data_IF_532108623825
#
_entry.id   IF_532108623825
#
_cell.length_a   1.000
_cell.length_b   1.000
_cell.length_c   1.000
_cell.angle_alpha   90.00
_cell.angle_beta   90.00
_cell.angle_gamma   90.00
#
_symmetry.space_group_name_H-M   'P 1'
#
loop_
_entity.id
_entity.type
_entity.pdbx_description
1 polymer ?
#
# COMPACT_ATOMS: atom_id res chain seq x y z
N UNK A 1 -18.20 5.12 -11.09
CA UNK A 1 -17.57 5.49 -12.17
C UNK A 1 -16.56 5.15 -13.24
N UNK A 2 -17.06 5.22 -14.60
CA UNK A 2 -15.29 5.04 -15.01
C UNK A 2 -14.01 5.72 -15.29
N UNK A 3 -13.02 4.88 -14.83
CA UNK A 3 -12.02 5.93 -14.41
C UNK A 3 -11.11 5.54 -15.76
N UNK A 4 -10.43 6.74 -16.00
CA UNK A 4 -9.66 7.51 -16.88
C UNK A 4 -8.05 6.28 -16.84
N UNK A 5 -7.68 6.72 -15.91
CA UNK A 5 -6.30 6.80 -15.78
C UNK A 5 -5.79 5.45 -15.08
N UNK A 6 -6.71 4.36 -14.35
CA UNK A 6 -6.54 3.34 -13.82
C UNK A 6 -8.01 2.38 -14.37
N UNK A 7 -7.70 1.10 -14.17
CA UNK A 7 -8.76 0.23 -14.38
C UNK A 7 -8.64 -0.59 -12.98
N UNK A 8 -9.82 -1.02 -12.74
CA UNK A 8 -10.40 -1.93 -11.93
C UNK A 8 -11.14 -2.98 -12.30
N UNK A 9 -10.57 -4.67 -11.51
CA UNK A 9 -11.25 -5.79 -11.49
C UNK A 9 -11.38 -6.43 -10.79
N UNK A 10 -12.68 -6.72 -10.35
CA UNK A 10 -13.24 -7.52 -8.76
C UNK A 10 -12.89 -9.21 -8.97
N UNK A 11 -12.61 -10.04 -8.65
CA UNK A 11 -13.10 -11.40 -8.86
C UNK A 11 -12.06 -12.02 -7.59
N UNK A 12 -13.27 -12.89 -7.00
CA UNK A 12 -12.72 -13.83 -5.92
C UNK A 12 -12.39 -12.96 -4.55
N UNK A 13 -13.17 -12.32 -4.59
CA UNK A 13 -12.98 -11.09 -3.32
C UNK A 13 -11.76 -10.30 -3.50
N UNK A 14 -11.37 -10.22 -4.41
CA UNK A 14 -9.84 -9.59 -4.72
C UNK A 14 -9.63 -8.79 -5.41
N UNK A 15 -9.80 -7.32 -5.50
CA UNK A 15 -9.70 -6.23 -6.51
C UNK A 15 -8.36 -5.80 -6.95
N UNK A 16 -7.80 -6.03 -8.22
CA UNK A 16 -6.89 -5.92 -8.45
C UNK A 16 -7.46 -4.49 -9.55
N UNK A 17 -6.49 -2.93 -9.08
CA UNK A 17 -6.09 -1.93 -9.58
C UNK A 17 -4.84 -1.80 -10.56
N UNK A 18 -5.21 -1.66 -11.68
CA UNK A 18 -4.22 -1.39 -12.54
C UNK A 18 -3.55 0.07 -13.18
N UNK A 19 -2.77 0.90 -13.18
CA UNK A 19 -2.57 1.87 -13.40
C UNK A 19 -2.14 1.83 -14.92
N UNK A 20 -3.35 2.56 -15.71
CA UNK A 20 -3.63 2.51 -17.07
C UNK A 20 -3.34 3.80 -17.85
N UNK A 21 -1.73 4.08 -18.31
CA UNK A 21 -1.24 4.95 -18.73
C UNK A 21 0.00 4.72 -19.25
N UNK A 22 -0.59 3.08 -20.07
CA UNK A 22 1.24 2.23 -20.55
C UNK A 22 2.29 2.82 -21.61
N UNK A 23 1.67 3.86 -22.35
CA UNK A 23 1.91 4.75 -23.52
C UNK A 23 3.05 5.60 -22.63
N UNK A 24 2.42 6.35 -21.07
CA UNK A 24 3.74 7.39 -20.52
C UNK A 24 3.96 6.57 -19.22
N UNK A 25 4.41 5.18 -19.29
CA UNK A 25 4.69 4.52 -18.32
C UNK A 25 4.15 4.44 -16.75
N UNK A 26 2.72 4.85 -17.43
CA UNK A 26 2.01 4.59 -16.18
C UNK A 26 2.90 6.49 -15.08
N UNK A 27 2.89 6.98 -15.95
CA UNK A 27 3.22 8.76 -14.87
C UNK A 27 2.21 9.24 -14.31
N UNK A 28 2.89 9.32 -12.79
CA UNK A 28 1.70 9.42 -12.38
C UNK A 28 1.25 11.01 -12.26
N UNK A 29 -0.59 11.03 -12.38
CA UNK A 29 -0.56 12.56 -12.59
C UNK A 29 -2.20 12.99 -11.14
N UNK A 30 -2.04 14.58 -11.44
CA UNK A 30 -3.40 14.72 -9.84
C UNK A 30 -5.14 13.49 -10.47
N UNK A 31 -5.24 13.32 -11.60
CA UNK A 31 -5.89 12.58 -11.94
C UNK A 31 -5.94 10.96 -11.10
N UNK A 32 -4.80 10.48 -11.70
CA UNK A 32 -4.48 9.21 -11.06
C UNK A 32 -4.69 8.89 -10.01
N UNK A 33 -4.41 10.35 -8.72
CA UNK A 33 -3.93 10.17 -7.49
C UNK A 33 -5.75 10.07 -7.20
N UNK A 34 -6.40 11.04 -7.74
CA UNK A 34 -7.91 11.14 -7.19
C UNK A 34 -8.80 9.57 -7.69
N UNK A 35 -8.40 9.49 -8.63
CA UNK A 35 -8.92 7.53 -8.99
C UNK A 35 -8.79 6.45 -8.16
N UNK A 36 -7.44 7.12 -7.59
CA UNK A 36 -6.66 5.52 -6.59
C UNK A 36 -7.42 6.07 -5.70
N UNK A 37 -7.65 7.23 -4.88
CA UNK A 37 -7.81 7.52 -3.33
C UNK A 37 -9.75 6.99 -3.75
N UNK A 38 -10.48 7.82 -4.56
CA UNK A 38 -11.79 6.58 -4.87
C UNK A 38 -11.74 4.96 -4.92
N UNK A 39 -11.19 4.67 -5.99
CA UNK A 39 -10.83 3.25 -5.50
C UNK A 39 -10.55 2.43 -4.52
N UNK A 40 -9.93 2.95 -3.61
CA UNK A 40 -9.50 2.46 -2.21
C UNK A 40 -10.34 2.98 -1.02
N UNK A 41 -11.31 3.81 -1.39
CA UNK A 41 -12.37 4.27 -0.65
C UNK A 41 -13.64 3.21 -0.65
N UNK A 42 -13.59 3.15 -2.01
CA UNK A 42 -15.08 2.15 -2.63
C UNK A 42 -14.63 0.44 -2.04
N UNK A 43 -13.40 0.27 -2.21
CA UNK A 43 -12.83 -1.03 -1.90
C UNK A 43 -13.05 -1.55 -0.04
N UNK A 44 -12.39 0.29 0.62
CA UNK A 44 -13.07 -0.28 2.09
C UNK A 44 -14.36 -0.51 2.79
N UNK A 45 -15.30 0.20 2.20
CA UNK A 45 -16.92 0.13 2.12
C UNK A 45 -17.15 -1.40 1.37
N UNK A 46 -16.50 -1.93 0.77
CA UNK A 46 -17.56 -3.00 -0.05
C UNK A 46 -16.70 -4.38 0.88
N UNK A 47 -17.24 -5.08 1.34
CA UNK A 47 -16.99 -6.41 2.12
C UNK A 47 -16.90 -7.77 1.59
N UNK A 48 -17.28 -7.51 0.09
CA UNK A 48 -16.80 -8.20 -0.68
C UNK A 48 -15.10 -8.08 -1.59
N UNK A 49 -14.68 -7.27 -1.34
CA UNK A 49 -13.62 -6.73 -1.31
C UNK A 49 -12.49 -7.65 -0.30
N UNK A 50 -11.82 -8.52 0.14
CA UNK A 50 -10.66 -9.32 0.61
C UNK A 50 -9.23 -8.64 0.88
N UNK A 51 -9.10 -8.27 -0.41
CA UNK A 51 -7.50 -7.90 -0.77
C UNK A 51 -7.30 -7.16 -1.81
N UNK A 52 -6.80 -6.26 -1.99
CA UNK A 52 -6.15 -5.17 -3.26
C UNK A 52 -4.65 -5.54 -3.91
N UNK A 53 -5.18 -5.79 -4.81
CA UNK A 53 -3.95 -5.81 -5.67
C UNK A 53 -3.30 -4.66 -6.81
N UNK A 54 -2.31 -3.64 -5.80
CA UNK A 54 -1.89 -2.72 -7.69
C UNK A 54 -0.86 -3.64 -8.64
N UNK A 55 -1.02 -2.82 -9.64
CA UNK A 55 -0.41 -3.64 -10.92
C UNK A 55 -0.23 -2.11 -11.66
N UNK A 56 0.70 -2.36 -12.64
CA UNK A 56 0.61 -1.25 -13.97
C UNK A 56 0.55 -1.69 -15.35
N UNK A 57 -0.59 -1.35 -16.17
CA UNK A 57 -0.69 -1.75 -17.69
C UNK A 57 0.98 -1.49 -18.25
N UNK A 58 0.98 -2.45 -19.40
CA UNK A 58 2.12 -2.33 -19.96
C UNK A 58 3.40 -2.97 -19.56
N UNK A 59 4.50 -2.36 -19.78
CA UNK A 59 5.78 -2.59 -19.81
C UNK A 59 6.15 -1.66 -18.30
N UNK A 60 5.46 -1.17 -17.75
CA UNK A 60 5.98 -0.26 -16.27
C UNK A 60 5.37 -0.79 -15.35
N UNK A 61 5.50 -0.45 -14.06
CA UNK A 61 4.52 0.05 -13.01
C UNK A 61 3.97 1.20 -13.04
N UNK A 62 5.25 1.97 -12.41
CA UNK A 62 5.16 3.43 -12.40
C UNK A 62 6.74 4.19 -12.81
N UNK A 63 6.73 5.22 -13.65
CA UNK A 63 7.86 5.76 -13.87
C UNK A 63 8.03 6.93 -13.17
N UNK A 64 7.30 7.42 -12.33
CA UNK A 64 7.30 8.44 -11.62
C UNK A 64 6.07 9.77 -11.50
N UNK A 65 6.45 10.85 -11.33
CA UNK A 65 5.81 12.10 -11.90
C UNK A 65 5.34 11.98 -13.36
N UNK A 66 4.69 12.47 -13.66
CA UNK A 66 4.08 13.37 -15.58
C UNK A 66 5.21 14.63 -15.70
N UNK A 67 6.73 14.22 -16.09
CA UNK A 67 7.12 15.65 -16.76
C UNK A 67 7.12 16.36 -18.02
N UNK A 68 6.12 16.34 -18.27
CA UNK A 68 5.20 17.14 -19.52
C UNK A 68 5.01 18.68 -19.10
N UNK A 69 5.33 18.94 -17.87
CA UNK A 69 5.03 20.02 -17.60
C UNK A 69 6.99 20.48 -17.48
N UNK A 70 7.86 20.04 -17.42
CA UNK A 70 9.32 20.11 -18.01
C UNK A 70 9.89 20.57 -16.56
N UNK A 71 10.61 22.03 -16.47
CA UNK A 71 11.26 22.29 -15.22
C UNK A 71 10.61 23.27 -14.84
N UNK A 72 8.95 23.27 -15.08
CA UNK A 72 8.10 23.58 -13.84
C UNK A 72 7.00 22.61 -13.08
N UNK A 73 7.82 21.32 -13.54
CA UNK A 73 6.76 20.15 -12.66
C UNK A 73 6.69 20.20 -11.54
N UNK A 74 7.26 20.67 -10.66
CA UNK A 74 7.51 20.68 -9.06
C UNK A 74 7.84 21.90 -8.66
N UNK A 75 7.22 22.96 -9.41
CA UNK A 75 7.13 24.08 -8.78
C UNK A 75 5.72 24.46 -8.66
N UNK A 76 5.18 24.46 -7.20
CA UNK A 76 4.03 24.21 -6.46
C UNK A 76 3.45 25.80 -6.42
N UNK A 77 3.72 26.72 -6.70
CA UNK A 77 4.03 28.17 -6.04
C UNK A 77 2.51 28.72 -6.65
N UNK A 78 1.91 28.15 -7.64
CA UNK A 78 0.95 28.45 -8.20
C UNK A 78 -0.93 27.72 -7.48
N UNK A 79 0.03 26.31 -6.84
CA UNK A 79 -1.23 26.11 -5.81
C UNK A 79 -1.14 26.78 -4.85
N UNK A 80 -0.17 26.90 -3.94
CA UNK A 80 -0.06 27.36 -2.75
C UNK A 80 -0.77 28.98 -2.36
N UNK A 81 -2.04 28.32 -1.43
CA UNK A 81 -2.51 29.82 -1.01
C UNK A 81 -1.57 30.54 0.08
N UNK A 82 -1.23 31.91 0.37
CA UNK A 82 -0.51 33.02 0.95
C UNK A 82 -0.07 32.19 2.78
N UNK A 83 0.94 31.84 2.76
CA UNK A 83 1.17 31.36 3.90
C UNK A 83 1.20 29.78 4.29
N UNK A 84 0.47 29.16 3.36
CA UNK A 84 0.38 27.83 3.22
C UNK A 84 1.43 26.88 2.35
N UNK A 85 1.75 25.54 3.15
CA UNK A 85 2.38 24.81 2.12
C UNK A 85 1.58 23.54 1.55
N UNK A 86 1.41 23.35 -0.23
CA UNK A 86 0.39 22.70 -0.86
C UNK A 86 0.56 21.17 -0.08
N UNK A 87 -0.27 20.39 -0.07
CA UNK A 87 -0.05 18.88 0.32
C UNK A 87 0.38 18.25 -0.93
N UNK A 88 1.36 16.93 -0.70
CA UNK A 88 2.41 15.97 -2.36
C UNK A 88 1.26 15.33 -1.99
N UNK A 89 0.35 15.32 -3.11
CA UNK A 89 -0.41 14.40 -3.67
C UNK A 89 0.18 12.99 -3.56
N UNK A 90 1.13 12.34 -3.40
CA UNK A 90 2.24 11.08 -3.15
C UNK A 90 1.48 10.58 -2.17
N UNK A 91 1.69 11.65 -1.07
CA UNK A 91 1.38 11.93 0.15
C UNK A 91 0.42 11.33 0.90
N UNK A 92 -0.80 12.39 0.46
CA UNK A 92 -1.84 11.95 0.45
C UNK A 92 -2.33 10.58 -0.10
N UNK A 93 -2.01 10.15 -1.07
CA UNK A 93 -2.37 8.45 -1.58
C UNK A 93 -1.71 7.47 -0.12
N UNK A 94 -0.29 7.60 -0.41
CA UNK A 94 0.31 7.04 0.60
C UNK A 94 -0.20 6.79 2.19
N UNK A 95 -0.61 8.11 2.98
CA UNK A 95 -1.85 8.02 4.06
C UNK A 95 -2.68 7.76 3.92
N UNK A 96 -3.61 7.52 3.11
CA UNK A 96 -4.62 6.70 2.07
C UNK A 96 -4.57 4.99 2.38
N UNK A 97 -3.30 4.66 1.40
CA UNK A 97 -3.20 3.32 1.69
C UNK A 97 -2.82 3.15 3.14
N UNK A 98 -1.68 3.21 4.14
CA UNK A 98 -1.53 3.32 5.03
C UNK A 98 -3.12 3.28 5.92
N UNK A 99 -4.09 4.09 5.83
CA UNK A 99 -5.13 3.69 6.32
C UNK A 99 -6.34 2.64 5.81
N UNK A 100 -6.07 1.77 5.01
CA UNK A 100 -7.00 1.56 3.81
C UNK A 100 -7.35 0.04 5.14
N UNK A 101 -8.48 -0.28 5.01
CA UNK A 101 -8.96 -1.16 5.78
C UNK A 101 -8.86 -2.66 5.26
N UNK A 102 -8.18 -3.01 3.87
CA UNK A 102 -7.91 -3.94 3.34
C UNK A 102 -6.62 -4.22 3.17
N UNK A 103 -5.70 -5.57 3.16
CA UNK A 103 -4.19 -5.44 2.87
C UNK A 103 -4.21 -5.46 1.26
N UNK A 104 -2.76 -5.22 1.17
CA UNK A 104 -2.88 -4.12 -0.34
C UNK A 104 -1.26 -4.88 -0.57
N UNK A 105 -1.29 -5.30 -2.41
CA UNK A 105 -0.34 -6.05 -2.88
C UNK A 105 0.11 -5.37 -3.47
N UNK A 106 1.55 -4.86 -3.88
CA UNK A 106 1.66 -4.23 -4.83
C UNK A 106 2.57 -5.43 -5.76
N UNK A 107 1.98 -5.28 -7.21
CA UNK A 107 2.75 -6.40 -8.06
C UNK A 107 3.61 -5.76 -9.12
N UNK A 108 4.82 -5.29 -8.76
CA UNK A 108 5.61 -4.28 -9.23
C UNK A 108 5.96 -5.29 -10.80
N UNK A 109 5.29 -4.64 -11.52
CA UNK A 109 5.16 -5.34 -13.44
C UNK A 109 6.61 -4.66 -14.02
N UNK A 110 7.26 -3.66 -13.83
CA UNK A 110 8.77 -2.76 -14.31
C UNK A 110 8.85 -1.88 -13.75
N UNK A 111 9.64 -1.03 -14.53
CA UNK A 111 9.82 0.46 -13.87
C UNK A 111 9.31 0.98 -12.68
N UNK A 112 9.12 1.32 -11.27
CA UNK A 112 8.92 1.93 -10.04
C UNK A 112 9.70 2.76 -10.04
N UNK A 113 9.79 4.05 -10.06
CA UNK A 113 10.56 5.01 -9.83
C UNK A 113 9.84 5.91 -9.56
N UNK A 114 10.42 6.93 -8.64
CA UNK A 114 9.67 8.31 -7.48
C UNK A 114 8.84 7.99 -7.05
N UNK A 115 7.44 8.41 -7.39
CA UNK A 115 6.23 8.22 -6.70
C UNK A 115 5.94 6.27 -7.25
N UNK A 116 6.48 6.41 -8.35
CA UNK A 116 6.04 4.99 -8.33
C UNK A 116 6.72 3.43 -7.71
N UNK A 117 8.31 4.16 -6.95
CA UNK A 117 8.74 3.14 -5.91
C UNK A 117 7.88 3.70 -4.34
N UNK A 118 7.89 4.72 -3.78
CA UNK A 118 7.70 5.37 -2.77
C UNK A 118 6.15 5.11 -2.83
N UNK A 119 5.11 4.82 -3.20
CA UNK A 119 3.78 4.93 -2.91
C UNK A 119 3.54 3.17 -2.96
N UNK A 120 4.47 2.54 -2.89
CA UNK A 120 4.49 1.14 -2.57
C UNK A 120 4.75 0.55 -1.81
N UNK A 121 5.71 2.28 -1.05
CA UNK A 121 6.12 1.56 0.56
C UNK A 121 4.76 0.99 1.93
N UNK A 122 3.59 1.75 1.75
CA UNK A 122 2.69 1.44 2.92
C UNK A 122 2.11 0.24 2.39
N UNK A 123 1.90 -0.28 1.09
CA UNK A 123 1.45 -1.76 0.70
C UNK A 123 1.80 -2.71 1.66
N UNK A 124 1.33 -3.40 2.03
CA UNK A 124 1.69 -4.56 3.20
C UNK A 124 2.74 -5.70 2.69
N UNK A 125 2.75 -5.84 0.81
CA UNK A 125 3.74 -6.86 0.64
C UNK A 125 4.13 -5.92 -0.76
N UNK A 126 4.93 -6.49 -1.20
CA UNK A 126 5.69 -5.95 -2.17
C UNK A 126 5.89 -7.21 -3.40
N UNK A 127 5.73 -7.47 -4.08
CA UNK A 127 5.90 -8.30 -4.92
C UNK A 127 6.62 -7.71 -6.37
N UNK A 128 7.51 -8.51 -7.06
CA UNK A 128 8.30 -7.78 -8.49
C UNK A 128 8.39 -8.53 -9.40
N UNK A 129 8.60 -8.36 -10.67
CA UNK A 129 9.55 -8.95 -12.13
C UNK A 129 10.37 -8.79 -11.78
N UNK A 130 11.31 -9.60 -12.24
CA UNK A 130 12.40 -10.21 -11.90
C UNK A 130 13.35 -8.95 -13.14
N UNK A 131 12.92 -8.19 -13.88
CA UNK A 131 13.12 -7.25 -14.81
C UNK A 131 12.50 -5.76 -14.28
N UNK A 132 11.76 -5.74 -13.55
CA UNK A 132 11.65 -5.11 -12.17
C UNK A 132 12.89 -3.78 -12.20
N UNK A 133 12.72 -2.42 -12.15
CA UNK A 133 13.84 -1.36 -11.75
C UNK A 133 13.19 -0.33 -10.88
N UNK A 134 13.69 -0.27 -9.94
CA UNK A 134 13.36 0.67 -8.25
C UNK A 134 14.43 1.91 -8.50
N UNK A 135 13.52 2.85 -8.02
CA UNK A 135 14.73 4.04 -7.90
C UNK A 135 14.00 5.30 -7.25
N UNK A 136 14.60 5.95 -6.25
CA UNK A 136 14.36 6.90 -5.26
C UNK A 136 15.36 8.02 -6.05
N UNK A 137 14.81 8.72 -7.15
CA UNK A 137 15.52 9.65 -7.36
C UNK A 137 15.45 10.67 -7.64
N UNK A 138 14.89 11.38 -6.27
CA UNK A 138 14.83 12.71 -5.97
C UNK A 138 15.86 13.43 -6.09
N UNK A 139 16.89 13.29 -5.13
CA UNK A 139 18.38 14.11 -5.68
C UNK A 139 18.64 14.33 -6.78
N UNK A 140 18.53 13.50 -7.87
CA UNK A 140 18.78 13.80 -9.10
C UNK A 140 18.01 14.59 -9.69
N UNK A 141 17.19 15.01 -9.15
CA UNK A 141 16.18 16.18 -9.85
C UNK A 141 16.08 17.71 -8.90
N UNK A 142 16.96 17.57 -7.98
CA UNK A 142 17.32 18.69 -7.35
C UNK A 142 16.03 18.38 -5.95
N UNK A 143 15.15 17.75 -6.06
CA UNK A 143 13.88 17.81 -4.87
C UNK A 143 14.42 16.81 -3.61
N UNK A 144 13.77 16.65 -2.88
CA UNK A 144 13.61 15.80 -1.58
C UNK A 144 12.11 14.82 -1.46
N UNK A 145 12.59 13.33 -1.18
CA UNK A 145 11.62 12.52 -1.15
C UNK A 145 10.09 12.84 -0.70
N UNK A 146 9.73 12.48 -1.17
CA UNK A 146 8.00 13.07 -0.76
C UNK A 146 7.00 11.82 -0.06
N UNK A 147 5.45 11.26 -0.48
CA UNK A 147 5.04 10.31 -0.22
C UNK A 147 5.00 9.42 0.79
N UNK A 148 5.44 10.12 2.01
CA UNK A 148 5.95 9.66 3.60
C UNK A 148 7.29 8.80 3.31
N UNK A 149 7.73 8.67 2.33
CA UNK A 149 8.75 7.91 2.03
C UNK A 149 10.35 8.06 3.03
N UNK A 150 10.31 9.28 3.72
CA UNK A 150 11.37 9.42 4.79
C UNK A 150 11.21 8.82 6.47
N UNK A 151 9.21 8.64 6.16
CA UNK A 151 9.18 7.81 7.26
C UNK A 151 8.85 6.16 7.48
N UNK A 152 8.54 5.74 5.61
CA UNK A 152 8.59 4.38 5.39
C UNK A 152 9.60 3.73 5.06
N UNK A 153 10.51 4.37 4.67
CA UNK A 153 11.86 3.32 3.44
C UNK A 153 12.69 3.09 4.75
N UNK A 154 12.90 3.60 5.24
CA UNK A 154 13.85 3.22 6.74
C UNK A 154 13.03 2.02 7.65
N UNK A 155 12.41 2.67 7.58
CA UNK A 155 11.42 1.31 8.45
C UNK A 155 11.38 -0.48 7.79
N UNK A 156 11.32 0.02 6.02
CA UNK A 156 11.40 -1.05 5.56
C UNK A 156 12.86 -2.01 5.24
N UNK A 157 13.54 -1.10 4.96
CA UNK A 157 14.88 -1.65 4.69
C UNK A 157 16.04 -1.13 5.83
N UNK A 158 15.96 -0.84 6.64
CA UNK A 158 17.05 -0.19 7.54
C UNK A 158 17.81 1.31 6.83
N UNK A 159 17.98 2.54 7.84
CA UNK A 159 18.60 3.65 7.64
C UNK A 159 19.63 3.51 6.48
N UNK A 160 20.59 2.75 6.39
CA UNK A 160 21.97 2.75 5.61
C UNK A 160 21.37 2.15 4.30
N UNK A 161 20.94 1.85 4.02
CA UNK A 161 20.04 1.32 2.61
C UNK A 161 19.26 2.60 2.41
N UNK A 162 18.44 2.41 2.99
CA UNK A 162 17.62 3.84 2.80
C UNK A 162 18.38 5.68 2.09
N UNK A 163 19.61 5.42 3.01
CA UNK A 163 20.29 6.47 2.78
C UNK A 163 21.05 6.59 1.38
N UNK A 164 21.93 5.20 1.16
CA UNK A 164 22.54 5.09 0.05
C UNK A 164 21.81 5.01 -1.27
N UNK A 165 20.00 4.71 -1.45
CA UNK A 165 19.40 5.18 -2.87
C UNK A 165 18.99 6.04 -2.79
N UNK A 166 18.67 6.79 -1.58
CA UNK A 166 18.15 8.50 -1.48
C UNK A 166 19.42 9.21 -1.67
N UNK A 167 20.24 9.33 -1.30
CA UNK A 167 21.36 10.06 -1.48
C UNK A 167 22.29 9.73 -2.57
N UNK A 168 22.07 8.78 -3.58
CA UNK A 168 22.47 8.51 -5.34
C UNK A 168 21.89 8.65 -6.21
N UNK A 169 20.26 8.48 -5.38
CA UNK A 169 19.44 8.63 -6.79
C UNK A 169 19.52 7.54 -7.76
N UNK A 170 20.21 6.38 -7.46
CA UNK A 170 20.10 5.93 -8.65
C UNK A 170 18.86 4.80 -9.03
N UNK A 171 18.43 4.21 -9.66
CA UNK A 171 17.84 3.40 -10.05
C UNK A 171 19.16 1.64 -9.99
N UNK A 172 18.29 0.87 -9.33
CA UNK A 172 18.71 -0.93 -8.69
C UNK A 172 17.81 -1.58 -9.17
N UNK A 173 18.21 -2.82 -9.31
CA UNK A 173 17.31 -3.85 -9.89
C UNK A 173 16.37 -4.87 -8.86
N UNK A 174 15.44 -5.38 -9.33
CA UNK A 174 14.78 -5.95 -8.93
C UNK A 174 15.12 -7.16 -7.95
N UNK A 175 16.37 -7.17 -8.09
CA UNK A 175 17.33 -8.21 -7.49
C UNK A 175 18.12 -7.38 -5.70
N UNK A 176 18.28 -6.63 -6.31
CA UNK A 176 18.92 -5.97 -5.15
C UNK A 176 18.12 -5.50 -4.09
N UNK A 177 16.55 -4.82 -4.44
CA UNK A 177 15.00 -4.91 -3.65
C UNK A 177 14.91 -5.85 -2.80
N UNK A 178 15.22 -7.36 -3.25
CA UNK A 178 14.92 -8.46 -2.63
C UNK A 178 16.20 -8.21 -1.20
N UNK A 179 17.30 -8.15 -2.15
CA UNK A 179 18.34 -8.83 -0.91
C UNK A 179 18.51 -7.75 -0.43
N UNK A 180 18.04 -6.82 -0.32
CA UNK A 180 17.32 -5.45 1.03
C UNK A 180 16.28 -5.75 1.76
N UNK A 181 15.43 -6.93 1.59
CA UNK A 181 14.03 -6.98 2.09
C UNK A 181 13.04 -5.70 1.92
N UNK A 182 13.05 -5.11 0.57
CA UNK A 182 12.07 -4.53 0.23
C UNK A 182 11.11 -4.82 -0.81
N UNK A 183 11.76 -6.14 -1.40
CA UNK A 183 10.54 -7.07 -2.09
C UNK A 183 10.92 -8.27 -1.29
N UNK A 184 9.61 -9.30 -0.90
CA UNK A 184 9.43 -10.45 -0.50
C UNK A 184 10.00 -11.45 -1.33
N UNK A 185 9.39 -11.32 -2.88
CA UNK A 185 9.70 -12.62 -3.79
C UNK A 185 10.58 -11.94 -5.48
N UNK A 186 10.64 -12.32 -6.39
CA UNK A 186 10.34 -12.20 -7.74
C UNK A 186 9.87 -13.38 -8.55
N UNK A 187 9.34 -12.65 -9.76
CA UNK A 187 8.79 -13.91 -10.47
C UNK A 187 8.84 -13.32 -12.00
N UNK A 188 8.74 -14.70 -12.90
CA UNK A 188 8.94 -13.91 -14.20
C UNK A 188 7.75 -12.86 -15.23
N UNK A 189 7.85 -12.42 -15.54
CA UNK A 189 6.88 -11.06 -16.31
C UNK A 189 5.60 -11.66 -16.20
N UNK A 190 5.43 -12.49 -17.08
CA UNK A 190 4.38 -13.53 -17.14
C UNK A 190 2.82 -14.29 -15.90
N UNK A 191 4.08 -14.78 -14.86
CA UNK A 191 4.01 -15.28 -13.68
C UNK A 191 3.47 -14.45 -12.77
N UNK A 192 4.01 -12.62 -12.58
CA UNK A 192 3.71 -12.10 -11.40
C UNK A 192 2.10 -11.71 -11.21
N UNK A 193 1.36 -11.46 -11.71
CA UNK A 193 0.02 -11.30 -11.50
C UNK A 193 -0.42 -12.55 -10.83
N UNK A 194 -0.09 -13.60 -11.30
CA UNK A 194 -0.59 -15.02 -10.91
C UNK A 194 -0.41 -15.15 -9.25
N UNK A 195 0.68 -14.93 -9.11
CA UNK A 195 1.62 -15.23 -8.01
C UNK A 195 1.31 -14.25 -6.70
N UNK A 196 0.70 -12.56 -6.86
CA UNK A 196 -0.35 -11.77 -6.69
C UNK A 196 -1.53 -12.04 -6.01
N UNK A 197 -1.62 -12.81 -6.81
CA UNK A 197 -3.54 -13.39 -6.83
C UNK A 197 -2.95 -14.67 -5.70
N UNK A 198 -2.42 -15.87 -5.78
CA UNK A 198 -2.32 -16.41 -4.79
C UNK A 198 -2.06 -16.58 -3.32
N UNK A 199 -1.58 -15.00 -3.30
CA UNK A 199 -0.77 -14.45 -1.93
C UNK A 199 -2.00 -14.32 -1.41
N UNK A 200 -2.76 -13.20 -2.40
CA UNK A 200 -4.19 -12.62 -1.96
C UNK A 200 -5.36 -13.77 -1.51
N UNK A 201 -5.72 -14.95 -2.13
CA UNK A 201 -5.70 -15.97 -1.31
C UNK A 201 -6.14 -16.51 -0.57
N UNK A 202 -4.38 -16.83 -0.62
CA UNK A 202 -3.95 -16.71 0.86
C UNK A 202 -4.88 -15.92 2.50
N UNK A 203 -5.10 -15.26 1.84
CA UNK A 203 -5.78 -14.16 2.95
C UNK A 203 -6.81 -14.32 2.86
N UNK A 204 -7.40 -14.17 1.71
CA UNK A 204 -9.13 -14.10 1.46
C UNK A 204 -9.69 -15.26 1.82
N UNK A 205 -9.29 -16.56 1.74
CA UNK A 205 -9.70 -17.53 1.58
C UNK A 205 -9.88 -18.43 2.78
N UNK A 206 -8.63 -17.83 4.09
CA UNK A 206 -8.34 -18.58 5.38
C UNK A 206 -8.32 -17.60 6.25
N UNK A 207 -8.79 -16.35 6.37
CA UNK A 207 -8.78 -15.36 7.46
C UNK A 207 -10.34 -14.70 7.79
N UNK A 208 -10.23 -14.15 8.91
CA UNK A 208 -11.28 -13.55 9.04
C UNK A 208 -11.29 -11.77 8.67
N UNK A 209 -12.16 -11.34 8.36
CA UNK A 209 -11.75 -9.80 7.20
C UNK A 209 -11.57 -8.48 8.34
N UNK A 210 -12.10 -8.94 9.41
CA UNK A 210 -12.54 -7.77 10.65
C UNK A 210 -11.14 -8.02 11.57
N UNK A 211 -10.35 -9.51 11.43
CA UNK A 211 -9.22 -9.98 12.29
C UNK A 211 -8.04 -8.93 11.53
N UNK A 212 -8.19 -9.75 10.05
CA UNK A 212 -7.38 -8.80 9.21
C UNK A 212 -7.09 -7.33 9.16
N UNK A 213 -8.43 -6.72 9.16
CA UNK A 213 -7.62 -5.32 9.44
C UNK A 213 -7.68 -4.49 10.53
N UNK A 214 -8.00 -4.92 11.77
CA UNK A 214 -7.51 -4.75 12.79
C UNK A 214 -5.76 -5.04 13.13
N UNK A 215 -5.71 -6.37 12.58
CA UNK A 215 -4.02 -6.83 12.62
C UNK A 215 -3.08 -5.64 11.86
N UNK A 216 -3.77 -5.64 10.50
CA UNK A 216 -2.96 -4.53 9.55
C UNK A 216 -2.91 -3.06 10.59
N UNK A 217 -4.28 -2.54 11.08
CA UNK A 217 -3.74 -1.33 11.71
C UNK A 217 -3.08 -1.13 12.67
N UNK A 218 -2.71 -2.22 13.06
CA UNK A 218 -2.27 -2.45 14.76
C UNK A 218 -0.84 -2.48 14.66
N UNK A 219 -0.34 -3.34 13.18
CA UNK A 219 1.12 -3.53 12.92
C UNK A 219 1.57 -2.38 12.62
N UNK A 220 0.91 -1.26 11.47
CA UNK A 220 1.45 -0.63 11.10
C UNK A 220 1.27 1.05 12.40
N UNK A 221 0.63 0.95 13.08
CA UNK A 221 0.42 2.12 14.10
C UNK A 221 1.67 1.87 15.21
N UNK A 222 2.15 0.44 15.39
CA UNK A 222 3.15 0.30 16.54
C UNK A 222 4.49 0.34 15.75
N UNK A 223 4.65 0.74 14.72
CA UNK A 223 6.04 0.81 13.99
C UNK A 223 6.37 2.22 14.69
N UNK A 224 5.51 2.96 15.08
CA UNK A 224 6.00 4.54 15.59
C UNK A 224 5.74 4.28 16.89
N UNK A 225 5.75 3.37 17.97
CA UNK A 225 5.30 3.24 19.36
C UNK A 225 6.75 3.39 20.08
N UNK A 226 6.71 4.23 20.86
CA UNK A 226 7.59 4.46 21.88
C UNK A 226 7.71 3.15 22.50
N UNK A 227 6.83 2.03 23.29
CA UNK A 227 7.14 1.25 24.52
C UNK A 227 6.04 0.07 23.77
N UNK A 228 6.95 -1.15 24.05
CA UNK A 228 6.07 -2.28 23.72
C UNK A 228 4.82 -2.34 24.49
N UNK A 229 4.96 -1.33 25.35
CA UNK A 229 3.33 -1.39 26.58
C UNK A 229 2.31 -0.81 25.64
N UNK A 230 2.43 0.50 24.58
CA UNK A 230 1.49 0.52 23.75
C UNK A 230 0.76 -0.43 22.75
N UNK A 231 1.87 -1.50 22.06
CA UNK A 231 1.37 -2.61 21.30
C UNK A 231 0.45 -3.67 22.89
N UNK A 232 1.02 -3.79 23.71
CA UNK A 232 0.27 -4.71 24.74
C UNK A 232 -1.40 -4.27 25.17
N UNK A 233 -1.25 -2.91 25.02
CA UNK A 233 -2.63 -2.29 25.53
C UNK A 233 -3.75 -2.78 24.08
N UNK A 234 -3.24 -2.30 23.00
CA UNK A 234 -4.08 -2.27 21.27
C UNK A 234 -4.21 -4.34 21.45
N UNK A 235 -3.10 -5.12 21.65
CA UNK A 235 -3.65 -6.47 21.84
C UNK A 235 -4.53 -7.06 22.37
N UNK A 236 -4.29 -6.44 23.64
CA UNK A 236 -5.36 -6.76 25.09
C UNK A 236 -6.99 -6.24 24.49
N UNK A 237 -7.13 -5.19 23.97
CA UNK A 237 -8.73 -5.14 23.51
C UNK A 237 -8.49 -5.34 22.15
N UNK A 238 -7.72 -5.96 21.23
CA UNK A 238 -8.18 -6.84 20.16
C UNK A 238 -8.95 -7.76 20.32
N UNK A 239 -8.11 -8.69 21.31
CA UNK A 239 -8.65 -10.37 21.85
C UNK A 239 -9.42 -10.10 22.67
N UNK A 240 -10.24 -8.65 23.04
CA UNK A 240 -10.64 -9.20 24.21
C UNK A 240 -12.04 -8.77 23.19
N UNK A 241 -12.20 -7.76 22.63
CA UNK A 241 -13.51 -7.42 21.32
C UNK A 241 -13.43 -8.95 20.24
N UNK A 242 -11.99 -9.27 19.74
CA UNK A 242 -12.51 -10.52 18.89
C UNK A 242 -12.84 -11.68 19.31
N UNK A 243 -12.52 -12.31 20.52
CA UNK A 243 -12.63 -13.43 21.15
C UNK A 243 -14.44 -13.47 21.71
N UNK A 244 -14.96 -12.31 21.53
CA UNK A 244 -16.24 -12.13 21.54
C UNK A 244 -17.35 -12.48 20.44
N UNK A 245 -16.33 -12.41 19.54
CA UNK A 245 -17.16 -12.16 17.88
C UNK A 245 -17.52 -13.85 17.20
N UNK A 246 -18.26 -13.47 16.77
CA UNK A 246 -18.59 -14.93 15.73
C UNK A 246 -17.60 -15.53 14.99
N UNK A 247 -16.70 -14.76 14.55
CA UNK A 247 -15.75 -15.24 13.96
C UNK A 247 -14.77 -15.79 14.66
N UNK A 248 -14.81 -15.54 15.71
CA UNK A 248 -13.64 -16.16 16.91
C UNK A 248 -14.28 -17.61 17.09
N UNK A 249 -16.02 -17.84 17.32
CA UNK A 249 -16.18 -19.05 17.39
C UNK A 249 -16.00 -19.90 16.35
N UNK A 250 -16.21 -18.97 15.32
CA UNK A 250 -16.40 -20.02 13.86
C UNK A 250 -14.67 -20.89 13.20
N UNK A 251 -14.15 -19.71 14.29
CA UNK A 251 -12.43 -19.86 13.23
C UNK A 251 -12.14 -21.16 14.51
N UNK A 252 -12.61 -20.94 15.42
CA UNK A 252 -12.13 -22.48 16.66
C UNK A 252 -12.65 -23.60 16.26
N UNK A 253 -14.45 -23.30 15.82
CA UNK A 253 -14.83 -24.55 15.43
C UNK A 253 -14.83 -25.53 14.51
N UNK A 254 -14.20 -24.61 13.32
CA UNK A 254 -13.88 -25.16 12.11
C UNK A 254 -12.58 -25.92 11.87
N UNK A 255 -12.00 -25.47 12.73
CA UNK A 255 -10.78 -25.83 12.96
C UNK A 255 -10.72 -27.53 13.50
N UNK A 256 -11.50 -27.10 14.84
CA UNK A 256 -11.62 -28.36 15.59
C UNK A 256 -12.34 -29.36 14.81
N UNK A 257 -13.60 -29.26 13.68
CA UNK A 257 -14.36 -30.12 12.84
C UNK A 257 -13.53 -30.15 11.42
N UNK A 258 -12.34 -29.92 11.53
CA UNK A 258 -11.30 -30.17 9.87
C UNK A 258 -12.24 -29.32 8.95
N UNK A 259 -12.81 -28.12 8.62
CA UNK A 259 -13.75 -27.93 7.29
C UNK A 259 -13.25 -26.10 7.40
N UNK A 260 -13.31 -25.94 5.94
CA UNK A 260 -13.37 -24.29 5.98
C UNK A 260 -13.96 -23.53 6.80
N UNK A 261 -13.37 -22.39 6.73
CA UNK A 261 -14.58 -21.68 8.36
C UNK A 261 -14.83 -20.59 7.08
N UNK A 262 -15.93 -20.35 7.73
CA UNK A 262 -17.17 -18.97 6.86
C UNK A 262 -17.00 -17.81 7.87
N UNK A 263 -16.70 -16.93 7.79
CA UNK A 263 -16.45 -15.91 8.88
C UNK A 263 -17.67 -15.04 8.37
N UNK A 264 -18.40 -14.85 9.59
CA UNK A 264 -19.85 -14.03 9.25
C UNK A 264 -19.21 -12.70 9.78
N UNK A 265 -18.50 -12.12 10.30
CA UNK A 265 -18.07 -10.79 10.49
C UNK A 265 -18.08 -10.09 9.30
N UNK A 266 -18.39 -8.66 9.51
CA UNK A 266 -17.66 -7.25 8.15
C UNK A 266 -17.19 -6.02 8.55
N UNK A 267 -16.44 -6.06 7.75
CA UNK A 267 -15.43 -4.58 8.12
C UNK A 267 -16.11 -3.34 7.72
N UNK A 268 -17.36 -3.56 7.40
CA UNK A 268 -18.35 -2.36 7.01
C UNK A 268 -19.17 -2.20 8.19
N UNK A 269 -19.46 -3.20 8.70
CA UNK A 269 -20.18 -2.68 10.18
C UNK A 269 -19.39 -1.91 11.31
N UNK A 270 -18.35 -1.60 11.16
CA UNK A 270 -17.27 -0.96 11.81
C UNK A 270 -16.10 -1.94 12.59
N UNK A 271 -15.35 -1.04 12.65
CA UNK A 271 -13.70 -1.90 13.20
C UNK A 271 -14.08 -1.40 14.95
N UNK A 272 -13.33 -2.42 15.84
CA UNK A 272 -13.81 -1.89 17.17
C UNK A 272 -12.30 -1.23 17.12
N UNK A 273 -12.50 0.00 18.50
CA UNK A 273 -11.41 0.84 18.96
C UNK A 273 -10.20 0.03 19.38
N UNK A 274 -9.32 -0.47 18.80
CA UNK A 274 -7.95 -1.08 19.61
C UNK A 274 -6.66 0.00 20.51
N UNK A 275 -7.22 1.19 19.10
CA UNK A 275 -5.91 2.19 19.30
C UNK A 275 -6.60 3.47 19.85
N UNK A 276 -7.37 3.13 20.97
CA UNK A 276 -7.60 4.65 21.79
C UNK A 276 -6.11 5.43 23.19
N UNK A 277 -6.55 6.34 22.18
CA UNK A 277 -6.00 7.93 22.45
C UNK A 277 -4.86 8.12 21.15
N UNK A 278 -4.93 7.06 19.96
CA UNK A 278 -4.12 7.39 18.83
C UNK A 278 -5.11 8.38 18.11
N UNK A 279 -4.43 9.68 17.77
CA UNK A 279 -5.16 10.27 16.63
C UNK A 279 -4.50 10.16 15.76
N UNK A 280 -4.65 10.80 14.35
CA UNK A 280 -4.31 10.64 12.88
C UNK A 280 -3.75 12.30 13.16
N UNK A 281 -2.35 12.89 13.22
CA UNK A 281 -2.25 13.67 13.03
C UNK A 281 -2.60 14.88 12.10
N UNK A 282 -3.46 16.18 11.95
CA UNK A 282 -3.67 16.59 10.43
C UNK A 282 -1.86 17.61 9.88
N UNK A 283 -2.90 17.80 8.43
CA UNK A 283 -1.72 18.24 7.94
C UNK A 283 -1.72 19.69 8.16
N UNK A 284 -0.93 20.75 7.98
CA UNK A 284 -1.19 22.15 8.44
C UNK A 284 -0.71 23.14 7.91
#
# INVERSE_FOLDING_TARGET
MAFEQITTEQSERILTITLNRPERLNAWTPTMCNELLSAFDEADADDEVGAIIVTGAGRGFCAGADLSGGGETFDWRERAKEGEVPEDNGGVFTLRIFASKKPVIAAINGPAVGVGATMTLPMDVRIASQEARMGFVFARRGIVPEACSSWFLPRVVGISRAMEWVATGRVFSAQEGLEAGLLRSLHPPDELLGAARELAHEIVDNTAPVSVALARRMMWSMLGAEHPMLAHRADSRGMFARGQSADAVEGVTSFLEKRPAHFPDRVSAGLPNVLEGWTEPEFE
#
